data_IF_783512077340
#
_entry.id   IF_783512077340
#
_cell.length_a   1.000
_cell.length_b   1.000
_cell.length_c   1.000
_cell.angle_alpha   90.00
_cell.angle_beta   90.00
_cell.angle_gamma   90.00
#
_symmetry.space_group_name_H-M   'P 1'
#
loop_
_entity.id
_entity.type
_entity.pdbx_description
1 polymer ?
#
# COMPACT_ATOMS: atom_id res chain seq x y z
N UNK A 1 22.17 51.02 -0.28
CA UNK A 1 20.80 50.49 -0.49
C UNK A 1 20.51 49.09 -1.26
N UNK A 2 21.33 48.89 -2.51
CA UNK A 2 21.54 47.53 -3.50
C UNK A 2 21.12 46.33 -2.84
N UNK A 3 22.59 46.35 -1.72
CA UNK A 3 22.41 45.02 -0.95
C UNK A 3 21.53 44.50 -0.23
N UNK A 4 20.62 45.23 0.36
CA UNK A 4 19.35 45.13 1.59
C UNK A 4 18.13 44.64 0.36
N UNK A 5 17.98 45.43 -1.20
CA UNK A 5 17.39 44.82 -1.73
C UNK A 5 17.84 43.98 -2.29
N UNK A 6 18.69 43.29 -2.39
CA UNK A 6 19.25 41.95 -2.72
C UNK A 6 18.87 41.05 -2.36
N UNK A 7 18.86 41.21 -0.91
CA UNK A 7 19.08 40.16 0.73
C UNK A 7 17.25 39.81 0.69
N UNK A 8 16.63 40.86 0.35
CA UNK A 8 15.10 40.95 0.81
C UNK A 8 14.53 39.94 -0.73
N UNK A 9 15.20 40.25 -1.73
CA UNK A 9 14.84 39.79 -2.93
C UNK A 9 14.62 37.81 -3.21
N UNK A 10 16.46 37.69 -2.68
CA UNK A 10 16.47 36.18 -2.78
C UNK A 10 15.82 35.23 -1.43
N UNK A 11 15.44 36.46 -0.39
CA UNK A 11 14.37 35.90 0.86
C UNK A 11 13.10 35.52 0.52
N UNK A 12 12.37 36.52 -0.28
CA UNK A 12 11.42 36.59 -1.08
C UNK A 12 11.24 35.21 -1.76
N UNK A 13 12.04 35.26 -3.01
CA UNK A 13 11.85 33.73 -3.89
C UNK A 13 12.19 32.87 -3.19
N UNK A 14 13.60 32.43 -2.01
CA UNK A 14 13.32 31.52 -1.48
C UNK A 14 11.93 30.64 -0.52
N UNK A 15 11.36 31.62 -0.34
CA UNK A 15 10.12 31.51 0.99
C UNK A 15 8.99 31.21 -0.73
N UNK A 16 8.75 31.48 -1.65
CA UNK A 16 8.26 31.52 -2.31
C UNK A 16 8.16 29.84 -2.74
N UNK A 17 9.66 29.35 -3.51
CA UNK A 17 10.12 28.31 -3.65
C UNK A 17 10.09 27.01 -2.80
N UNK A 18 9.86 27.82 -1.48
CA UNK A 18 9.33 26.61 -0.27
C UNK A 18 8.07 26.23 -0.23
N UNK A 19 7.22 27.27 -0.74
CA UNK A 19 5.81 27.25 -0.37
C UNK A 19 5.40 26.18 -1.99
N UNK A 20 5.70 26.75 -2.71
CA UNK A 20 5.66 25.67 -4.12
C UNK A 20 5.56 24.37 -3.95
N UNK A 21 7.15 23.90 -3.31
CA UNK A 21 7.19 22.54 -3.22
C UNK A 21 6.54 22.22 -1.86
N UNK A 22 6.05 22.65 -1.16
CA UNK A 22 4.82 22.33 0.30
C UNK A 22 3.86 21.98 -0.70
N UNK A 23 3.22 22.77 -1.38
CA UNK A 23 1.79 22.65 -2.00
C UNK A 23 1.88 21.92 -3.13
N UNK A 24 3.14 21.04 -3.78
CA UNK A 24 2.94 20.02 -4.47
C UNK A 24 3.03 18.75 -3.97
N UNK A 25 4.09 18.72 -2.59
CA UNK A 25 4.01 17.43 -2.40
C UNK A 25 2.41 17.28 -1.29
N UNK A 26 2.00 18.23 -0.48
CA UNK A 26 0.21 18.00 -0.10
C UNK A 26 -0.51 17.49 -1.47
N UNK A 27 -0.71 18.40 -2.54
CA UNK A 27 -1.50 17.81 -3.23
C UNK A 27 -1.20 16.44 -4.07
N UNK A 28 0.29 16.21 -3.80
CA UNK A 28 0.47 14.39 -4.22
C UNK A 28 0.34 13.47 -3.39
N UNK A 29 -0.21 13.87 -1.97
CA UNK A 29 -0.25 13.19 -1.26
C UNK A 29 -2.05 12.89 -1.03
N UNK A 30 -2.39 14.24 -1.22
CA UNK A 30 -4.21 14.19 -1.19
C UNK A 30 -4.75 13.50 -2.79
N UNK A 31 -3.91 13.79 -3.87
CA UNK A 31 -4.24 12.90 -4.89
C UNK A 31 -4.54 11.64 -4.61
N UNK A 32 -3.32 10.78 -4.06
CA UNK A 32 -2.68 9.28 -3.31
C UNK A 32 -4.11 8.85 -2.92
N UNK A 33 -4.35 9.65 -1.90
CA UNK A 33 -5.79 9.64 -0.88
C UNK A 33 -6.76 9.24 -1.60
N UNK A 34 -6.89 10.13 -2.38
CA UNK A 34 -8.09 10.26 -3.75
C UNK A 34 -8.54 8.37 -4.31
N UNK A 35 -7.22 8.22 -4.62
CA UNK A 35 -7.01 6.89 -5.57
C UNK A 35 -7.27 6.08 -5.12
N UNK A 36 -7.32 5.74 -3.17
CA UNK A 36 -8.41 5.10 -2.97
C UNK A 36 -10.01 5.38 -2.71
N UNK A 37 -10.47 5.95 -2.70
CA UNK A 37 -11.64 6.35 -3.27
C UNK A 37 -12.20 6.34 -4.48
N UNK A 38 -11.15 6.59 -5.35
CA UNK A 38 -11.91 6.00 -6.88
C UNK A 38 -12.77 5.38 -7.02
N UNK A 39 -12.15 3.77 -6.60
CA UNK A 39 -13.19 2.91 -6.72
C UNK A 39 -14.71 2.83 -6.09
N UNK A 40 -15.47 4.11 -5.75
CA UNK A 40 -16.80 4.89 -5.26
C UNK A 40 -17.27 4.75 -6.13
N UNK A 41 -16.69 5.64 -7.20
CA UNK A 41 -17.11 6.42 -8.61
C UNK A 41 -17.12 5.00 -9.75
N UNK A 42 -16.98 4.03 -9.58
CA UNK A 42 -17.26 2.94 -10.80
C UNK A 42 -18.06 1.82 -9.62
N UNK A 43 -18.86 1.94 -11.16
CA UNK A 43 -19.72 0.50 -10.58
C UNK A 43 -19.19 -1.15 -10.64
N UNK A 44 -20.25 -1.25 -10.09
CA UNK A 44 -19.48 -3.08 -9.78
C UNK A 44 -19.16 -3.67 -11.32
N UNK A 45 -20.32 -3.62 -11.81
CA UNK A 45 -19.57 -3.92 -13.49
C UNK A 45 -20.25 -3.28 -14.83
N UNK A 46 -19.47 -3.62 -15.49
CA UNK A 46 -20.06 -2.25 -16.68
C UNK A 46 -21.16 -2.77 -17.37
N UNK A 47 -21.87 -1.69 -18.26
CA UNK A 47 -23.31 -1.49 -18.48
C UNK A 47 -22.82 -2.73 -19.58
N UNK A 48 -22.13 -2.89 -20.37
CA UNK A 48 -21.92 -4.29 -21.35
C UNK A 48 -22.09 -5.55 -20.85
N UNK A 49 -21.52 -6.27 -19.53
CA UNK A 49 -21.43 -7.17 -18.50
C UNK A 49 -23.04 -7.14 -17.74
N UNK A 50 -23.60 -5.77 -17.62
CA UNK A 50 -24.93 -6.11 -17.27
C UNK A 50 -26.25 -6.20 -18.34
N UNK A 51 -25.82 -5.58 -19.57
CA UNK A 51 -26.85 -6.08 -20.52
C UNK A 51 -26.77 -7.65 -20.54
N UNK A 52 -25.61 -8.17 -21.05
CA UNK A 52 -24.99 -9.52 -21.63
C UNK A 52 -25.82 -10.33 -20.28
N UNK A 53 -25.30 -10.29 -19.24
CA UNK A 53 -25.78 -10.99 -17.99
C UNK A 53 -27.80 -10.91 -18.15
N UNK A 54 -27.96 -9.80 -17.90
CA UNK A 54 -29.74 -9.81 -18.25
C UNK A 54 -30.21 -10.53 -18.99
N UNK A 55 -29.56 -10.44 -20.49
CA UNK A 55 -30.14 -11.22 -21.61
C UNK A 55 -30.02 -12.95 -21.15
N UNK A 56 -28.89 -13.29 -20.51
CA UNK A 56 -28.43 -14.58 -20.12
C UNK A 56 -29.67 -14.78 -19.16
N UNK A 57 -30.08 -14.32 -18.08
CA UNK A 57 -30.57 -14.47 -17.08
C UNK A 57 -32.25 -14.49 -17.66
N UNK A 58 -32.75 -14.01 -18.29
CA UNK A 58 -33.74 -14.10 -19.25
C UNK A 58 -34.31 -15.26 -19.58
N UNK A 59 -33.09 -15.52 -20.63
CA UNK A 59 -33.77 -16.87 -21.18
C UNK A 59 -33.29 -18.51 -20.25
N UNK A 60 -32.68 -18.21 -19.24
CA UNK A 60 -31.96 -19.05 -18.37
C UNK A 60 -33.89 -19.31 -17.52
N UNK A 61 -33.98 -18.12 -16.82
CA UNK A 61 -35.35 -18.58 -15.90
C UNK A 61 -36.51 -18.73 -16.98
N UNK A 62 -36.65 -18.93 -18.24
CA UNK A 62 -37.40 -19.32 -19.30
C UNK A 62 -37.43 -20.60 -18.97
N UNK A 63 -36.04 -20.95 -19.44
CA UNK A 63 -35.89 -22.35 -19.17
C UNK A 63 -35.98 -23.28 -17.94
N UNK A 64 -35.49 -22.52 -16.41
CA UNK A 64 -36.53 -23.06 -15.66
C UNK A 64 -37.64 -23.06 -15.54
N UNK A 65 -38.77 -21.70 -15.87
CA UNK A 65 -40.27 -22.08 -15.78
C UNK A 65 -40.54 -23.32 -16.85
N UNK A 66 -40.35 -23.51 -18.00
CA UNK A 66 -40.73 -25.08 -18.49
C UNK A 66 -40.02 -25.93 -17.90
N UNK A 67 -38.93 -26.14 -18.00
CA UNK A 67 -38.53 -27.50 -16.89
C UNK A 67 -39.68 -27.65 -15.66
N UNK A 68 -40.12 -26.81 -14.90
CA UNK A 68 -40.66 -26.39 -13.67
C UNK A 68 -42.12 -27.16 -14.28
N UNK A 69 -42.96 -26.72 -15.16
CA UNK A 69 -44.15 -26.66 -16.12
C UNK A 69 -44.09 -28.28 -16.46
N UNK A 70 -43.33 -28.65 -17.06
CA UNK A 70 -42.79 -30.02 -17.50
C UNK A 70 -43.62 -31.40 -16.14
N UNK A 71 -42.72 -30.57 -15.02
CA UNK A 71 -42.51 -31.15 -13.66
C UNK A 71 -44.12 -30.86 -13.40
N UNK A 72 -44.47 -30.04 -13.37
CA UNK A 72 -46.36 -30.00 -12.96
C UNK A 72 -47.35 -30.60 -14.11
N UNK A 73 -46.93 -30.91 -15.13
CA UNK A 73 -47.75 -31.67 -16.11
C UNK A 73 -47.79 -33.68 -15.83
N UNK A 74 -46.32 -33.63 -15.56
CA UNK A 74 -46.27 -35.10 -15.18
C UNK A 74 -47.18 -35.41 -13.86
N UNK A 75 -46.86 -34.61 -12.74
CA UNK A 75 -47.76 -34.92 -11.62
C UNK A 75 -48.75 -34.83 -11.81
N UNK A 76 -49.86 -34.01 -12.46
CA UNK A 76 -50.93 -33.78 -12.81
C UNK A 76 -51.66 -34.93 -13.32
N UNK A 77 -50.83 -35.55 -14.32
CA UNK A 77 -50.88 -37.06 -15.26
C UNK A 77 -51.21 -37.78 -13.81
N UNK A 78 -49.94 -37.99 -13.06
CA UNK A 78 -50.10 -39.23 -12.15
C UNK A 78 -51.36 -38.60 -11.08
N UNK A 79 -51.92 -38.01 -10.47
CA UNK A 79 -53.02 -37.45 -10.12
C UNK A 79 -54.23 -37.45 -10.31
N UNK A 80 -54.12 -38.12 -12.39
CA UNK A 80 -55.36 -38.23 -12.91
C UNK A 80 -56.16 -37.20 -13.52
N UNK A 81 -55.66 -35.72 -13.40
CA UNK A 81 -55.92 -34.51 -13.39
C UNK A 81 -56.14 -34.23 -15.08
N UNK A 82 -55.28 -34.36 -15.69
CA UNK A 82 -54.86 -34.58 -17.36
C UNK A 82 -55.18 -36.11 -18.01
N UNK A 83 -55.66 -35.92 -19.45
CA UNK A 83 -55.11 -37.29 -20.33
C UNK A 83 -54.05 -37.38 -20.96
N UNK A 84 -53.75 -38.61 -21.05
CA UNK A 84 -52.33 -39.12 -21.86
C UNK A 84 -52.40 -38.54 -22.91
N UNK A 85 -53.46 -37.82 -23.99
CA UNK A 85 -53.31 -37.11 -25.43
C UNK A 85 -52.94 -35.55 -24.93
N UNK A 86 -53.83 -34.95 -23.79
CA UNK A 86 -52.56 -33.93 -23.20
C UNK A 86 -51.19 -33.71 -23.14
N UNK A 87 -50.72 -34.93 -22.17
CA UNK A 87 -50.04 -34.79 -21.85
C UNK A 87 -48.75 -34.92 -22.76
N UNK A 88 -49.32 -36.00 -23.73
CA UNK A 88 -48.17 -35.99 -25.10
C UNK A 88 -47.76 -34.89 -26.04
N UNK A 89 -49.18 -34.31 -26.05
CA UNK A 89 -48.97 -32.61 -27.09
C UNK A 89 -47.76 -31.72 -25.87
N UNK A 90 -48.35 -31.69 -24.92
CA UNK A 90 -47.47 -30.86 -23.98
C UNK A 90 -45.91 -31.15 -23.95
N UNK A 91 -45.73 -32.19 -23.65
CA UNK A 91 -44.24 -33.13 -23.55
C UNK A 91 -43.63 -32.70 -24.88
N UNK A 92 -44.72 -32.98 -26.29
CA UNK A 92 -43.32 -32.74 -27.60
C UNK A 92 -43.04 -31.10 -27.74
N UNK A 93 -44.54 -30.42 -27.10
CA UNK A 93 -44.13 -28.73 -27.67
C UNK A 93 -42.99 -28.55 -26.30
N UNK A 94 -43.14 -28.71 -25.06
CA UNK A 94 -42.31 -28.26 -24.06
C UNK A 94 -40.72 -28.74 -24.19
N UNK A 95 -40.82 -30.05 -24.63
CA UNK A 95 -39.21 -30.58 -24.58
C UNK A 95 -38.73 -30.18 -25.82
N UNK A 96 -39.33 -29.66 -26.94
CA UNK A 96 -38.77 -28.88 -27.93
C UNK A 96 -38.39 -27.20 -28.16
N UNK A 97 -39.60 -26.54 -26.79
CA UNK A 97 -38.91 -25.31 -26.43
C UNK A 97 -37.98 -25.56 -25.65
N UNK A 98 -37.66 -26.35 -24.35
CA UNK A 98 -36.53 -26.38 -23.90
C UNK A 98 -35.66 -26.86 -23.65
N UNK A 99 -35.51 -27.84 -25.37
CA UNK A 99 -33.79 -28.37 -26.00
C UNK A 99 -33.58 -26.40 -26.29
N UNK A 100 -34.29 -25.66 -27.56
CA UNK A 100 -33.96 -24.55 -27.97
C UNK A 100 -33.48 -23.81 -26.95
N UNK A 101 -34.16 -23.72 -25.78
CA UNK A 101 -34.03 -22.29 -24.68
C UNK A 101 -32.41 -22.81 -23.92
N UNK A 102 -32.23 -24.14 -23.70
CA UNK A 102 -30.64 -24.59 -23.34
C UNK A 102 -29.82 -24.11 -24.59
N UNK A 103 -30.02 -24.76 -25.63
CA UNK A 103 -29.22 -24.27 -26.80
C UNK A 103 -28.98 -22.70 -26.47
N UNK A 104 -29.62 -21.71 -26.73
CA UNK A 104 -29.97 -20.33 -26.43
C UNK A 104 -28.67 -19.70 -25.27
N UNK A 105 -29.27 -20.70 -24.28
CA UNK A 105 -28.76 -20.62 -22.65
C UNK A 105 -26.91 -20.42 -22.73
N UNK A 106 -26.61 -21.95 -23.59
CA UNK A 106 -25.22 -22.01 -23.60
C UNK A 106 -25.07 -20.96 -24.48
N UNK A 107 -25.31 -20.45 -26.00
CA UNK A 107 -24.61 -19.47 -26.36
C UNK A 107 -24.54 -18.23 -25.69
N UNK A 108 -25.53 -17.54 -25.14
CA UNK A 108 -25.36 -16.38 -24.04
C UNK A 108 -24.50 -16.30 -23.12
N UNK A 109 -24.38 -17.70 -22.17
CA UNK A 109 -23.39 -17.99 -21.56
C UNK A 109 -21.85 -17.65 -21.67
N UNK A 110 -21.79 -18.23 -22.98
CA UNK A 110 -20.43 -17.98 -23.67
C UNK A 110 -20.05 -16.41 -24.06
N UNK A 111 -21.00 -15.85 -24.27
CA UNK A 111 -21.37 -14.33 -24.88
C UNK A 111 -20.75 -13.75 -23.66
N UNK A 112 -21.56 -14.23 -22.71
CA UNK A 112 -21.24 -13.31 -21.50
C UNK A 112 -20.14 -13.85 -20.78
N UNK A 113 -19.42 -15.01 -21.18
CA UNK A 113 -17.74 -15.01 -20.30
C UNK A 113 -16.75 -14.42 -21.39
N UNK A 114 -17.00 -14.66 -22.42
CA UNK A 114 -16.48 -13.14 -23.32
C UNK A 114 -16.35 -11.79 -23.26
N UNK A 115 -17.69 -11.17 -22.84
CA UNK A 115 -17.85 -10.32 -22.44
C UNK A 115 -17.07 -10.02 -21.26
N UNK A 116 -16.88 -10.76 -20.08
CA UNK A 116 -16.58 -10.71 -18.76
C UNK A 116 -14.98 -10.60 -19.26
N UNK A 117 -14.35 -11.62 -20.03
CA UNK A 117 -13.40 -11.12 -20.43
C UNK A 117 -12.58 -10.22 -21.25
N UNK A 118 -13.11 -9.39 -21.45
CA UNK A 118 -12.99 -8.34 -22.12
C UNK A 118 -12.74 -7.34 -21.41
N UNK A 119 -13.82 -7.16 -20.03
CA UNK A 119 -14.26 -6.21 -19.35
C UNK A 119 -12.87 -6.24 -18.16
N UNK A 120 -12.19 -7.20 -17.94
CA UNK A 120 -11.30 -7.83 -17.11
C UNK A 120 -10.16 -6.38 -17.59
N UNK A 121 -9.99 -5.77 -16.07
CA UNK A 121 -8.82 -5.39 -16.05
C UNK A 121 -7.48 -5.59 -14.81
N UNK A 122 -6.47 -5.79 -15.68
CA UNK A 122 -5.14 -6.51 -14.96
C UNK A 122 -5.23 -8.08 -14.23
N UNK A 123 -6.31 -8.98 -14.92
CA UNK A 123 -6.72 -9.72 -14.28
C UNK A 123 -8.10 -9.36 -13.30
N UNK A 124 -7.96 -8.65 -12.86
CA UNK A 124 -9.49 -8.00 -11.88
C UNK A 124 -10.78 -8.03 -12.91
N UNK A 125 -11.78 -8.79 -12.47
CA UNK A 125 -13.24 -8.73 -13.25
C UNK A 125 -13.79 -7.40 -13.36
N UNK A 126 -13.29 -6.20 -12.57
CA UNK A 126 -14.01 -5.07 -12.86
C UNK A 126 -12.78 -3.90 -12.37
N UNK A 127 -13.21 -2.76 -12.61
CA UNK A 127 -12.38 -1.92 -12.66
C UNK A 127 -12.30 -1.32 -11.09
N UNK A 128 -13.86 -0.90 -10.43
CA UNK A 128 -14.30 -1.23 -9.58
C UNK A 128 -13.32 -1.85 -8.37
N UNK A 129 -13.08 -3.28 -8.57
CA UNK A 129 -12.14 -4.38 -7.76
C UNK A 129 -10.66 -4.09 -7.99
N UNK A 130 -10.05 -3.42 -9.18
CA UNK A 130 -8.75 -3.12 -8.96
C UNK A 130 -8.63 -1.99 -8.27
N UNK A 131 -9.26 -0.82 -8.25
CA UNK A 131 -9.11 -0.07 -7.37
C UNK A 131 -8.88 -0.18 -6.11
N UNK A 132 -10.10 -0.72 -5.73
CA UNK A 132 -10.67 -1.43 -4.34
C UNK A 132 -8.84 -2.07 -3.80
N UNK A 133 -8.76 -3.18 -4.24
CA UNK A 133 -7.29 -3.73 -4.21
C UNK A 133 -6.11 -2.94 -4.20
N UNK A 134 -6.02 -1.94 -5.45
CA UNK A 134 -4.74 -1.16 -5.83
C UNK A 134 -4.53 -0.14 -4.19
N UNK A 135 -5.94 0.14 -3.95
CA UNK A 135 -5.98 1.42 -3.46
C UNK A 135 -4.95 1.39 -1.62
N UNK A 136 -5.47 0.87 -0.75
CA UNK A 136 -4.26 0.29 0.69
C UNK A 136 -2.90 0.10 0.29
N UNK A 137 -2.46 -0.78 -0.80
CA UNK A 137 -1.18 -0.54 -1.32
C UNK A 137 -0.37 0.74 -1.59
N UNK A 138 -0.93 1.47 -2.99
CA UNK A 138 -0.58 3.25 -3.30
C UNK A 138 -0.28 3.47 -1.85
N UNK A 139 -1.58 3.80 -0.75
CA UNK A 139 -1.90 4.73 0.12
C UNK A 139 -0.71 4.25 0.92
N UNK A 140 -0.41 3.12 1.72
CA UNK A 140 0.75 2.67 2.62
C UNK A 140 2.02 3.17 2.01
N UNK A 141 2.32 2.74 0.79
CA UNK A 141 3.51 2.76 -0.17
C UNK A 141 4.00 4.78 0.71
N UNK A 142 2.84 5.60 -0.13
CA UNK A 142 3.02 6.78 -0.31
C UNK A 142 3.23 7.40 1.23
N UNK A 143 2.17 6.43 2.43
CA UNK A 143 2.67 7.64 3.81
C UNK A 143 4.05 6.80 4.28
N UNK A 144 4.42 5.97 3.60
CA UNK A 144 5.76 5.13 3.81
C UNK A 144 6.49 6.60 3.16
N UNK A 145 6.80 6.91 1.77
CA UNK A 145 7.45 7.84 1.18
C UNK A 145 7.54 9.37 1.95
N UNK A 146 6.32 9.33 2.58
CA UNK A 146 5.83 10.87 3.51
C UNK A 146 6.81 10.64 4.45
N UNK A 147 6.63 9.66 5.64
CA UNK A 147 7.69 9.95 6.14
C UNK A 147 8.80 9.40 6.50
N UNK A 148 9.75 8.93 5.02
CA UNK A 148 10.76 9.22 4.73
C UNK A 148 11.48 10.89 3.96
N UNK A 149 10.55 11.57 3.80
CA UNK A 149 10.46 12.89 3.39
C UNK A 149 10.87 13.89 5.09
N UNK A 150 10.29 13.41 5.95
CA UNK A 150 9.71 14.03 7.39
C UNK A 150 10.96 13.21 8.22
N UNK A 151 11.93 12.23 7.95
CA UNK A 151 13.18 11.98 8.53
C UNK A 151 14.21 12.88 8.19
N UNK A 152 14.07 13.39 6.71
CA UNK A 152 15.10 14.31 6.32
C UNK A 152 14.98 15.80 7.08
N UNK A 153 13.57 16.26 7.66
CA UNK A 153 13.38 17.40 8.22
C UNK A 153 13.40 16.79 9.61
N UNK A 154 13.63 16.04 10.45
CA UNK A 154 13.31 16.15 12.01
C UNK A 154 14.87 16.26 12.39
N UNK A 155 15.00 16.84 13.28
CA UNK A 155 16.36 17.11 14.19
C UNK A 155 16.45 16.49 15.31
N UNK A 156 14.65 16.24 16.06
CA UNK A 156 15.25 14.82 16.99
C UNK A 156 15.14 13.36 16.91
N UNK A 157 16.77 12.98 17.59
CA UNK A 157 16.89 12.23 17.22
C UNK A 157 16.04 10.83 17.54
N UNK A 158 15.12 10.60 18.22
CA UNK A 158 13.90 10.12 18.75
C UNK A 158 13.06 9.70 17.76
N UNK A 159 12.73 10.82 17.53
CA UNK A 159 11.69 11.07 16.40
C UNK A 159 11.87 10.82 14.63
N UNK A 160 13.24 10.96 14.70
CA UNK A 160 14.22 10.86 13.55
C UNK A 160 13.83 9.22 13.51
N UNK A 161 14.21 8.40 14.22
CA UNK A 161 13.95 6.85 14.40
C UNK A 161 13.14 6.14 14.12
N UNK A 162 12.26 6.61 15.15
CA UNK A 162 10.45 6.31 14.88
C UNK A 162 9.98 5.98 13.35
N UNK A 163 10.27 7.75 12.85
CA UNK A 163 9.71 8.21 11.36
C UNK A 163 10.22 7.27 10.68
N UNK A 164 11.97 7.22 10.27
CA UNK A 164 12.67 5.91 9.72
C UNK A 164 11.79 4.25 9.80
N UNK A 165 11.92 3.72 10.90
CA UNK A 165 10.78 2.59 10.95
C UNK A 165 9.68 2.64 10.32
N UNK A 166 8.95 3.45 10.40
CA UNK A 166 7.58 3.30 10.10
C UNK A 166 7.53 3.92 8.55
N UNK A 167 8.61 4.44 7.88
CA UNK A 167 8.53 5.01 6.70
C UNK A 167 9.13 3.63 5.76
N UNK A 168 10.28 2.53 6.60
CA UNK A 168 10.43 1.69 6.06
C UNK A 168 9.26 0.19 5.93
N UNK A 169 8.56 0.47 7.16
CA UNK A 169 7.08 -0.35 7.02
C UNK A 169 6.33 -0.47 6.17
N UNK A 170 6.13 1.06 5.67
CA UNK A 170 5.05 1.49 5.04
C UNK A 170 5.18 0.68 3.66
N UNK A 171 6.75 1.23 3.25
CA UNK A 171 7.23 1.29 1.82
C UNK A 171 7.39 -0.40 1.59
N UNK A 172 7.99 -0.42 2.60
CA UNK A 172 7.79 -2.55 2.44
C UNK A 172 6.73 -3.20 1.89
N UNK A 173 5.70 -2.49 2.81
CA UNK A 173 4.06 -3.38 2.76
C UNK A 173 3.68 -2.84 1.98
N UNK A 174 3.64 -1.43 1.41
CA UNK A 174 2.92 -1.11 0.07
C UNK A 174 3.55 -1.97 -1.03
N UNK A 175 5.15 -2.05 -1.25
CA UNK A 175 5.60 -3.02 -2.76
C UNK A 175 5.08 -4.00 -2.35
N UNK A 176 5.12 -5.10 -1.49
CA UNK A 176 4.15 -6.05 -1.27
C UNK A 176 3.38 -6.04 -1.66
N UNK A 177 2.17 -5.36 -1.37
CA UNK A 177 0.86 -5.45 -1.57
C UNK A 177 0.48 -5.01 -3.28
N UNK A 178 1.21 -3.95 -3.68
CA UNK A 178 1.31 -3.53 -4.81
C UNK A 178 1.74 -5.02 -5.96
N UNK A 179 2.60 -5.63 -5.44
CA UNK A 179 3.30 -7.07 -6.44
C UNK A 179 2.24 -8.16 -6.09
N UNK A 180 1.18 -8.49 -4.87
CA UNK A 180 0.36 -9.27 -4.61
C UNK A 180 -0.78 -9.04 -5.72
N UNK A 181 -1.32 -7.69 -5.64
CA UNK A 181 -2.15 -6.91 -6.66
C UNK A 181 -1.88 -7.31 -8.51
N UNK A 182 -0.70 -7.40 -8.61
CA UNK A 182 -0.30 -7.36 -10.07
C UNK A 182 -0.04 -9.38 -10.34
N UNK A 183 0.54 -9.95 -9.19
CA UNK A 183 0.56 -11.31 -9.52
C UNK A 183 -0.79 -12.31 -10.12
N UNK A 184 -0.88 -12.80 -11.12
CA UNK A 184 -1.74 -13.02 -12.21
C UNK A 184 -2.64 -14.20 -11.09
N UNK A 185 -1.73 -15.01 -10.58
CA UNK A 185 -2.21 -16.96 -10.02
C UNK A 185 -2.85 -16.28 -8.42
N UNK A 186 -3.89 -17.07 -7.97
CA UNK A 186 -4.49 -16.61 -6.68
C UNK A 186 -3.87 -17.40 -5.63
N UNK A 187 -2.67 -18.52 -6.12
CA UNK A 187 -1.58 -19.24 -5.39
C UNK A 187 -0.52 -18.87 -6.00
N UNK A 188 0.75 -18.14 -5.26
CA UNK A 188 2.34 -18.19 -5.71
C UNK A 188 2.75 -19.55 -5.12
N UNK A 189 3.25 -19.99 -5.97
CA UNK A 189 3.57 -21.42 -6.00
C UNK A 189 4.53 -21.81 -4.65
N UNK A 190 4.47 -22.97 -4.06
CA UNK A 190 5.11 -22.84 -2.56
C UNK A 190 6.91 -22.72 -2.77
N UNK A 191 7.31 -22.87 -3.79
CA UNK A 191 8.82 -22.75 -4.05
C UNK A 191 8.89 -21.31 -4.16
N UNK A 192 7.88 -20.50 -4.54
CA UNK A 192 8.34 -18.93 -4.82
C UNK A 192 8.28 -18.41 -3.76
N UNK A 193 7.26 -18.84 -2.90
CA UNK A 193 7.06 -18.58 -1.49
C UNK A 193 7.93 -18.60 -0.21
N UNK A 194 8.67 -19.79 -0.74
CA UNK A 194 10.06 -20.19 -0.12
C UNK A 194 11.44 -18.75 -0.33
N UNK A 195 11.40 -18.55 -1.64
CA UNK A 195 12.14 -17.68 -2.19
C UNK A 195 12.11 -16.73 -1.87
N UNK A 196 10.72 -16.05 -1.57
CA UNK A 196 10.41 -14.65 -1.22
C UNK A 196 11.28 -14.74 0.62
N UNK A 197 10.55 -15.84 0.98
CA UNK A 197 10.74 -15.73 2.68
C UNK A 197 12.32 -15.31 2.60
N UNK A 198 13.49 -15.94 2.20
CA UNK A 198 14.41 -16.23 2.01
C UNK A 198 15.52 -15.05 1.43
N UNK A 199 14.61 -14.47 0.39
CA UNK A 199 15.13 -12.76 0.04
C UNK A 199 15.10 -12.12 0.86
N UNK A 200 13.62 -11.85 1.68
CA UNK A 200 13.12 -11.14 2.75
C UNK A 200 13.88 -10.93 4.05
N UNK A 201 13.97 -12.35 4.38
CA UNK A 201 15.25 -12.57 5.30
C UNK A 201 16.52 -11.98 5.08
N UNK A 202 16.97 -12.49 4.26
CA UNK A 202 18.24 -11.94 3.57
C UNK A 202 18.33 -10.35 3.59
N UNK A 203 17.75 -9.50 2.81
CA UNK A 203 17.04 -7.89 2.49
C UNK A 203 16.97 -7.44 3.71
N UNK A 204 16.26 -8.05 4.81
CA UNK A 204 16.07 -7.40 6.10
C UNK A 204 17.23 -7.57 7.06
N UNK A 205 17.86 -8.26 7.31
CA UNK A 205 19.45 -8.61 7.84
C UNK A 205 20.38 -7.27 7.37
N UNK A 206 20.17 -7.76 5.93
CA UNK A 206 21.27 -6.53 5.53
C UNK A 206 20.76 -5.17 5.87
N UNK A 207 19.51 -4.79 5.97
CA UNK A 207 19.04 -3.51 6.47
C UNK A 207 19.12 -3.28 7.58
N UNK A 208 18.29 -3.81 8.22
CA UNK A 208 18.64 -4.07 9.51
C UNK A 208 20.06 -3.90 10.39
N UNK A 209 21.10 -4.31 9.58
CA UNK A 209 22.48 -3.64 9.48
C UNK A 209 22.77 -2.70 9.38
N UNK A 210 22.30 -2.35 8.09
CA UNK A 210 22.93 -0.64 7.65
C UNK A 210 22.21 0.71 8.56
N UNK A 211 21.09 0.15 9.24
CA UNK A 211 20.43 0.85 10.04
C UNK A 211 21.01 0.75 11.62
N UNK A 212 21.23 -0.38 12.04
CA UNK A 212 22.06 -0.87 13.41
C UNK A 212 23.07 0.38 13.29
N UNK A 213 24.17 0.14 12.36
CA UNK A 213 25.14 0.86 12.00
C UNK A 213 25.11 2.12 11.78
N UNK A 214 24.11 2.77 11.23
CA UNK A 214 23.74 4.26 10.98
C UNK A 214 22.96 4.66 12.65
N UNK A 215 22.67 4.13 13.22
CA UNK A 215 21.89 4.37 14.64
C UNK A 215 22.82 4.27 15.69
N UNK A 216 23.96 3.13 15.79
CA UNK A 216 25.25 3.46 17.01
C UNK A 216 26.19 4.59 16.04
N UNK A 217 26.30 4.93 14.84
CA UNK A 217 27.00 6.09 14.65
C UNK A 217 26.83 7.36 15.30
N UNK A 218 25.30 7.54 14.51
CA UNK A 218 24.19 8.63 15.59
C UNK A 218 24.42 8.40 17.41
N UNK A 219 24.52 7.30 17.59
CA UNK A 219 24.67 7.32 18.88
C UNK A 219 25.69 8.23 19.45
N UNK A 220 27.08 7.15 18.83
CA UNK A 220 28.17 7.95 19.24
C UNK A 220 28.38 9.49 19.39
N UNK A 221 28.06 9.83 17.81
CA UNK A 221 28.02 11.77 18.21
C UNK A 221 27.62 12.17 19.45
N UNK A 222 26.45 11.81 19.46
CA UNK A 222 25.55 12.28 20.72
C UNK A 222 26.53 12.24 22.36
N UNK A 223 27.15 10.85 22.73
CA UNK A 223 27.82 10.94 23.32
C UNK A 223 29.09 11.80 23.52
N UNK A 224 29.77 11.78 22.27
CA UNK A 224 30.95 12.42 22.42
C UNK A 224 30.81 14.28 22.39
N UNK A 225 29.74 14.31 22.03
CA UNK A 225 29.04 16.21 22.49
C UNK A 225 28.70 16.08 23.98
N UNK A 226 28.23 15.38 24.15
CA UNK A 226 28.11 15.12 25.98
C UNK A 226 29.35 15.04 26.63
N UNK A 227 30.39 14.20 26.29
CA UNK A 227 31.47 14.32 26.92
C UNK A 227 32.44 15.63 26.57
N UNK A 228 32.69 16.52 25.32
CA UNK A 228 32.83 17.34 25.11
C UNK A 228 32.70 18.29 25.69
N UNK A 229 30.94 18.26 25.93
CA UNK A 229 30.60 19.63 26.96
C UNK A 229 30.93 19.66 28.38
N UNK A 230 30.87 18.81 28.95
CA UNK A 230 31.28 17.88 30.71
C UNK A 230 32.48 18.46 30.68
N UNK A 231 33.68 18.11 29.60
CA UNK A 231 34.92 18.40 29.81
C UNK A 231 35.46 19.78 29.60
N UNK A 232 33.89 20.78 28.75
CA UNK A 232 34.51 21.63 29.36
C UNK A 232 34.03 22.60 29.96
N UNK A 233 32.90 22.00 30.74
CA UNK A 233 32.52 22.61 32.04
C UNK A 233 33.58 22.39 32.95
N UNK A 234 33.91 21.30 33.34
CA UNK A 234 35.11 20.84 34.16
C UNK A 234 36.23 21.83 34.17
N UNK A 235 36.74 21.79 33.10
CA UNK A 235 37.80 22.48 32.64
C UNK A 235 38.16 23.94 32.53
N UNK A 236 37.06 24.70 32.14
CA UNK A 236 36.36 26.32 32.06
C UNK A 236 35.86 26.82 33.23
N UNK A 237 34.57 26.01 33.75
CA UNK A 237 33.64 26.45 34.76
C UNK A 237 34.39 26.09 36.47
N UNK A 238 34.64 24.99 36.50
CA UNK A 238 35.42 24.09 37.88
C UNK A 238 36.44 25.24 38.06
N UNK A 239 37.54 25.10 37.22
CA UNK A 239 38.97 26.46 37.46
C UNK A 239 38.58 27.26 37.53
N UNK A 240 37.54 28.02 37.18
CA UNK A 240 36.87 29.36 37.11
C UNK A 240 36.67 29.79 38.64
N UNK A 241 35.69 29.10 39.68
CA UNK A 241 34.67 29.17 40.21
C UNK A 241 35.32 28.20 41.91
N UNK A 242 36.54 27.01 41.20
CA UNK A 242 36.94 26.35 42.74
C UNK A 242 38.42 26.54 42.70
N UNK A 243 38.70 26.82 42.02
CA UNK A 243 40.51 26.65 42.15
C UNK A 243 40.96 28.37 41.85
N UNK A 244 41.97 28.55 42.80
CA UNK A 244 42.95 29.37 42.91
C UNK A 244 43.69 30.39 42.08
N UNK A 245 43.79 31.47 42.00
CA UNK A 245 44.60 31.92 40.37
C UNK A 245 46.19 30.74 40.51
N UNK A 246 46.88 30.97 41.98
CA UNK A 246 48.17 29.90 41.56
C UNK A 246 48.18 28.82 41.32
N UNK A 247 46.91 27.85 41.55
CA UNK A 247 46.62 26.50 41.52
C UNK A 247 46.40 26.33 39.73
N UNK A 248 45.94 27.37 39.20
CA UNK A 248 45.47 26.83 37.78
C UNK A 248 46.28 26.44 36.56
N UNK A 249 47.06 26.46 36.80
CA UNK A 249 48.80 26.23 36.06
C UNK A 249 48.84 24.59 36.20
N UNK A 250 48.52 23.88 37.40
CA UNK A 250 49.23 23.10 37.59
C UNK A 250 47.69 21.87 37.38
N UNK A 251 46.74 22.67 37.64
CA UNK A 251 45.42 21.95 37.36
C UNK A 251 45.24 21.45 35.99
N UNK A 252 45.76 22.45 34.94
CA UNK A 252 45.96 22.28 33.70
C UNK A 252 46.90 21.23 33.55
N UNK A 253 47.80 21.16 33.82
CA UNK A 253 48.92 20.44 33.31
C UNK A 253 48.31 19.11 33.89
N UNK A 254 47.74 18.66 34.92
CA UNK A 254 47.46 17.51 35.78
C UNK A 254 46.39 16.75 34.89
N UNK A 255 45.31 17.50 34.21
CA UNK A 255 44.42 17.45 33.12
C UNK A 255 44.95 16.84 31.93
N UNK A 256 45.49 17.78 31.42
CA UNK A 256 46.19 17.42 29.79
C UNK A 256 47.12 15.89 29.94
N UNK A 257 47.78 15.80 31.40
CA UNK A 257 48.31 14.88 31.53
C UNK A 257 47.60 13.55 31.88
N UNK A 258 46.68 13.37 32.05
CA UNK A 258 45.66 12.22 32.18
C UNK A 258 44.74 12.40 31.07
N UNK A 259 44.70 13.39 30.44
CA UNK A 259 43.77 12.98 29.36
C UNK A 259 44.88 12.39 27.86
N UNK A 260 46.57 12.75 27.87
CA UNK A 260 47.66 11.91 27.47
C UNK A 260 47.37 10.50 27.63
N UNK A 261 47.53 9.87 29.04
CA UNK A 261 47.39 9.09 29.25
C UNK A 261 46.29 7.50 28.67
N UNK A 262 45.10 8.73 28.97
CA UNK A 262 44.08 7.73 28.40
C UNK A 262 43.78 7.59 26.67
N UNK A 263 44.67 8.73 26.06
CA UNK A 263 44.69 8.69 24.74
C UNK A 263 46.04 7.50 24.20
N UNK A 264 46.56 7.01 24.82
CA UNK A 264 47.79 6.23 24.42
C UNK A 264 47.52 4.52 25.14
N UNK A 265 46.32 4.55 25.46
CA UNK A 265 45.56 2.92 26.22
C UNK A 265 44.48 2.29 24.79
#
# INVERSE_FOLDING_TARGET
MDKLLEQDTKRSVFKILNTIKITTISALILAVFLVAFLQVYFDKESPAVVKAQKVYTTVENARIVVDENLKTCLNEFQSGKISEEYLHSEIANQTMLLLNLEKESASFKEQLELVKQKDKVFGFRSIKIFFGHLGMPAVASMLGLYLLILFFKEEDLFFKKVTLSFSIAGLVTGLFYVTWVFYPSPDIPQWAYILLLLLFSVSGTILAFFVGSYLYKLSQLSLVIKIQNLLSYITFDIKRKYISKQDRQEYISDYLGEIEKLSKK
#
